data_IF_424524969566
#
_entry.id   IF_424524969566
#
_cell.length_a   1.000
_cell.length_b   1.000
_cell.length_c   1.000
_cell.angle_alpha   90.00
_cell.angle_beta   90.00
_cell.angle_gamma   90.00
#
_symmetry.space_group_name_H-M   'P 1'
#
loop_
_entity.id
_entity.type
_entity.pdbx_description
1 polymer ?
#
# COMPACT_ATOMS: atom_id res chain seq x y z
N UNK A 1 10.94 -71.44 5.46
CA UNK A 1 9.62 -70.23 4.98
C UNK A 1 10.79 -69.50 4.98
N UNK A 2 10.63 -68.39 3.75
CA UNK A 2 11.23 -67.07 3.83
C UNK A 2 10.99 -66.09 3.15
N UNK A 3 9.41 -66.27 2.91
CA UNK A 3 8.63 -65.26 2.09
C UNK A 3 8.50 -64.00 2.53
N UNK A 4 7.91 -63.90 4.23
CA UNK A 4 7.16 -63.22 4.65
C UNK A 4 7.95 -61.75 4.85
N UNK A 5 9.50 -61.62 4.90
CA UNK A 5 9.96 -60.45 5.39
C UNK A 5 10.49 -59.47 4.17
N UNK A 6 10.50 -60.05 3.32
CA UNK A 6 9.88 -59.46 1.79
C UNK A 6 8.98 -58.24 1.69
N UNK A 7 7.61 -59.09 2.34
CA UNK A 7 6.57 -58.33 1.78
C UNK A 7 6.30 -56.54 3.17
N UNK A 8 6.51 -57.34 4.44
CA UNK A 8 6.83 -56.37 5.34
C UNK A 8 7.63 -55.06 5.52
N UNK A 9 8.70 -54.98 4.15
CA UNK A 9 9.43 -53.75 4.15
C UNK A 9 9.04 -53.04 2.81
N UNK A 10 8.30 -53.58 1.89
CA UNK A 10 7.51 -52.95 0.91
C UNK A 10 6.25 -51.82 1.48
N UNK A 11 5.70 -52.41 2.58
CA UNK A 11 4.65 -51.87 3.11
C UNK A 11 5.24 -50.93 3.98
N UNK A 12 5.91 -51.51 4.91
CA UNK A 12 6.95 -49.92 5.88
C UNK A 12 7.05 -48.80 5.01
N UNK A 13 7.83 -49.25 3.29
CA UNK A 13 8.15 -48.04 2.60
C UNK A 13 7.31 -47.47 2.16
N UNK A 14 6.64 -48.43 1.79
CA UNK A 14 4.91 -47.65 1.39
C UNK A 14 4.46 -46.81 2.08
N UNK A 15 3.88 -46.63 4.07
CA UNK A 15 3.43 -46.06 4.32
C UNK A 15 4.50 -45.04 4.84
N UNK A 16 5.98 -45.41 4.60
CA UNK A 16 6.73 -44.14 4.86
C UNK A 16 7.07 -43.14 3.84
N UNK A 17 6.65 -43.57 2.60
CA UNK A 17 6.26 -42.40 1.47
C UNK A 17 5.50 -41.81 1.46
N UNK A 18 4.07 -42.56 1.67
CA UNK A 18 3.20 -41.84 2.05
C UNK A 18 3.11 -40.53 3.00
N UNK A 19 3.31 -41.42 4.13
CA UNK A 19 3.82 -40.30 5.24
C UNK A 19 4.94 -39.44 4.91
N UNK A 20 5.75 -39.24 3.98
CA UNK A 20 6.66 -38.41 3.38
C UNK A 20 6.42 -37.44 2.66
N UNK A 21 5.79 -37.84 1.46
CA UNK A 21 4.58 -36.82 0.60
C UNK A 21 3.17 -35.93 1.78
N UNK A 22 2.67 -36.32 2.21
CA UNK A 22 2.25 -35.55 3.29
C UNK A 22 2.74 -34.46 4.18
N UNK A 23 4.08 -34.73 4.86
CA UNK A 23 4.71 -33.72 5.14
C UNK A 23 5.74 -33.21 4.31
N UNK A 24 5.66 -33.21 3.15
CA UNK A 24 6.36 -32.37 2.03
C UNK A 24 5.11 -31.30 1.83
N UNK A 25 3.87 -32.12 1.45
CA UNK A 25 3.16 -31.27 1.50
C UNK A 25 2.46 -29.84 2.60
N UNK A 26 2.07 -30.53 3.39
CA UNK A 26 2.61 -30.21 4.52
C UNK A 26 3.48 -28.48 4.42
N UNK A 27 4.85 -28.29 4.68
CA UNK A 27 5.69 -27.61 4.53
C UNK A 27 5.28 -27.06 3.35
N UNK A 28 5.18 -27.08 2.01
CA UNK A 28 4.64 -26.63 1.03
C UNK A 28 3.86 -25.69 1.35
N UNK A 29 2.63 -25.90 2.20
CA UNK A 29 1.82 -25.39 2.69
C UNK A 29 1.81 -23.86 3.53
N UNK A 30 2.83 -24.19 4.25
CA UNK A 30 2.71 -23.12 5.39
C UNK A 30 4.01 -22.25 4.61
N UNK A 31 4.97 -22.70 4.30
CA UNK A 31 5.69 -21.58 2.97
C UNK A 31 4.80 -20.18 2.33
N UNK A 32 4.09 -21.07 1.53
CA UNK A 32 3.00 -20.74 0.88
C UNK A 32 2.00 -19.23 1.37
N UNK A 33 1.43 -20.09 2.47
CA UNK A 33 0.75 -19.45 3.50
C UNK A 33 1.71 -18.09 3.99
N UNK A 34 2.75 -18.42 4.38
CA UNK A 34 3.77 -17.27 5.37
C UNK A 34 4.01 -16.22 3.95
N UNK A 35 3.90 -16.57 3.05
CA UNK A 35 4.77 -15.88 1.86
C UNK A 35 3.66 -14.89 1.48
N UNK A 36 1.74 -15.21 1.44
CA UNK A 36 0.37 -14.62 1.42
C UNK A 36 0.46 -13.63 2.51
N UNK A 37 0.60 -13.97 3.96
CA UNK A 37 0.81 -12.93 5.32
C UNK A 37 1.78 -11.86 5.14
N UNK A 38 2.49 -12.59 4.80
CA UNK A 38 3.77 -10.84 4.40
C UNK A 38 3.32 -10.09 3.81
N UNK A 39 2.62 -10.41 1.86
CA UNK A 39 2.26 -9.76 0.95
C UNK A 39 0.96 -8.74 1.43
N UNK A 40 0.21 -9.26 2.30
CA UNK A 40 -0.76 -8.82 3.37
C UNK A 40 -0.36 -7.75 3.82
N UNK A 41 0.60 -8.75 4.60
CA UNK A 41 1.00 -7.00 5.77
C UNK A 41 1.58 -5.99 5.42
N UNK A 42 2.42 -6.52 4.14
CA UNK A 42 3.06 -5.10 3.20
C UNK A 42 2.11 -4.20 2.75
N UNK A 43 1.06 -4.81 2.09
CA UNK A 43 0.07 -3.97 1.63
C UNK A 43 -1.06 -3.45 2.77
N UNK A 44 -1.07 -4.05 3.56
CA UNK A 44 -1.92 -3.46 4.97
C UNK A 44 -1.29 -1.99 5.28
N UNK A 45 0.13 -2.75 5.46
CA UNK A 45 1.53 -0.99 6.12
C UNK A 45 1.63 0.14 4.88
N UNK A 46 1.32 -0.40 3.99
CA UNK A 46 1.05 0.12 2.75
C UNK A 46 -0.13 1.54 2.41
N UNK A 47 -1.19 0.59 2.79
CA UNK A 47 -2.54 1.61 3.29
C UNK A 47 -2.41 2.29 4.42
N UNK A 48 -2.04 2.00 5.41
CA UNK A 48 -2.16 3.07 6.74
C UNK A 48 -1.52 3.90 6.06
N UNK A 49 0.16 3.67 5.15
CA UNK A 49 0.76 4.92 5.64
C UNK A 49 -0.10 5.97 4.29
N UNK A 50 -0.74 5.48 3.42
CA UNK A 50 -1.54 6.26 2.55
C UNK A 50 -2.39 6.84 3.44
N UNK A 51 -3.26 6.30 4.31
CA UNK A 51 -4.32 7.19 5.14
C UNK A 51 -3.62 8.22 6.78
N UNK A 52 -2.61 7.93 6.97
CA UNK A 52 -1.61 8.50 7.21
C UNK A 52 -1.09 9.99 6.58
N UNK A 53 -0.67 9.79 5.89
CA UNK A 53 -0.49 10.70 4.62
C UNK A 53 -1.55 11.81 4.63
N UNK A 54 -3.00 11.71 4.21
CA UNK A 54 -3.57 12.29 4.30
C UNK A 54 -4.49 12.88 5.57
N UNK A 55 -4.45 12.02 6.67
CA UNK A 55 -4.70 12.79 7.80
C UNK A 55 -3.75 13.74 8.41
N UNK A 56 -2.01 13.53 8.75
CA UNK A 56 -1.39 14.33 8.08
C UNK A 56 -1.55 15.66 7.71
N UNK A 57 -1.28 15.55 5.94
CA UNK A 57 -1.81 16.41 5.42
C UNK A 57 -3.06 17.66 5.98
N UNK A 58 -3.79 16.91 6.06
CA UNK A 58 -5.43 17.71 6.82
C UNK A 58 -5.04 18.59 8.30
N UNK A 59 -4.25 18.19 8.86
CA UNK A 59 -3.49 18.58 10.42
C UNK A 59 -2.33 19.60 9.94
N UNK A 60 -1.65 19.57 8.80
CA UNK A 60 -0.55 20.10 8.93
C UNK A 60 -0.18 21.16 7.61
N UNK A 61 -0.75 21.03 6.67
CA UNK A 61 -0.97 21.54 5.49
C UNK A 61 -1.47 23.01 5.52
N UNK A 62 -0.84 24.33 5.40
CA UNK A 62 -1.13 25.26 5.32
C UNK A 62 -1.81 25.88 4.18
N UNK A 63 -1.89 25.38 3.00
CA UNK A 63 -2.10 26.12 1.66
C UNK A 63 -3.34 24.85 1.21
N UNK A 64 -3.82 24.39 1.94
CA UNK A 64 -5.13 23.69 2.13
C UNK A 64 -6.41 24.34 1.83
N UNK A 65 -6.42 25.64 2.02
CA UNK A 65 -7.15 27.14 2.01
C UNK A 65 -6.78 27.74 0.66
N UNK A 66 -5.86 27.78 0.38
CA UNK A 66 -5.58 27.91 -1.01
C UNK A 66 -6.10 27.97 -2.23
N UNK A 67 -6.73 28.26 -3.03
CA UNK A 67 -7.57 28.05 -4.22
C UNK A 67 -6.66 27.73 -5.63
N UNK A 68 -5.57 28.37 -5.63
CA UNK A 68 -4.14 28.19 -6.51
C UNK A 68 -3.62 26.63 -5.91
N UNK A 69 -3.78 26.29 -4.97
CA UNK A 69 -2.54 25.47 -4.21
C UNK A 69 -3.43 23.75 -4.98
N UNK A 70 -4.56 23.45 -5.54
CA UNK A 70 -4.88 22.17 -5.98
C UNK A 70 -4.16 22.15 -7.24
N UNK A 71 -3.77 20.95 -7.91
CA UNK A 71 -3.64 20.85 -9.62
C UNK A 71 -4.72 20.25 -10.26
N UNK A 72 -5.49 20.51 -11.12
CA UNK A 72 -6.10 19.87 -12.01
C UNK A 72 -6.26 18.72 -12.66
N UNK A 73 -6.46 17.58 -12.59
CA UNK A 73 -5.92 16.33 -13.25
C UNK A 73 -7.35 15.71 -13.55
N UNK A 74 -7.37 14.65 -14.16
CA UNK A 74 -8.25 13.70 -14.61
C UNK A 74 -8.01 12.40 -13.44
N UNK A 75 -9.17 11.71 -13.23
CA UNK A 75 -8.94 10.95 -12.11
C UNK A 75 -8.43 9.39 -12.36
N UNK A 76 -8.02 9.18 -14.14
CA UNK A 76 -7.56 8.21 -14.71
C UNK A 76 -6.20 8.57 -14.69
N UNK A 77 -5.39 9.73 -14.76
CA UNK A 77 -3.95 10.59 -14.77
C UNK A 77 -3.94 9.57 -13.41
N UNK A 78 -4.35 10.45 -12.40
CA UNK A 78 -4.08 9.88 -10.84
C UNK A 78 -3.62 8.31 -10.77
N UNK A 79 -5.18 7.34 -11.17
CA UNK A 79 -5.00 6.58 -10.95
C UNK A 79 -3.25 5.28 -11.79
N UNK A 80 -3.19 6.38 -12.43
CA UNK A 80 -2.17 5.82 -13.37
C UNK A 80 -0.98 5.82 -12.65
N UNK A 81 -0.61 6.03 -11.82
CA UNK A 81 0.28 7.33 -11.06
C UNK A 81 1.05 5.91 -10.05
N UNK A 82 2.32 5.61 -10.28
CA UNK A 82 3.09 5.08 -9.33
C UNK A 82 3.87 5.50 -8.24
N UNK A 83 4.22 4.61 -7.18
CA UNK A 83 4.78 4.96 -6.36
C UNK A 83 6.23 6.18 -7.14
N UNK A 84 7.09 5.57 -7.76
CA UNK A 84 8.32 6.66 -8.44
C UNK A 84 7.39 8.12 -8.77
N UNK A 85 6.47 7.84 -9.38
CA UNK A 85 5.93 8.95 -10.57
C UNK A 85 5.03 9.87 -9.75
N UNK A 86 4.86 9.32 -8.06
CA UNK A 86 3.98 10.37 -7.23
C UNK A 86 4.68 10.71 -6.57
N UNK A 87 6.11 10.50 -6.50
CA UNK A 87 7.28 11.20 -5.60
C UNK A 87 7.78 11.87 -6.12
N UNK A 88 7.72 11.78 -7.44
CA UNK A 88 9.03 12.11 -8.52
C UNK A 88 8.85 13.85 -8.25
N UNK A 89 9.79 14.13 -8.26
CA UNK A 89 10.17 15.95 -8.00
C UNK A 89 9.39 16.82 -8.48
N UNK A 90 8.59 17.83 -8.26
CA UNK A 90 9.13 19.13 -8.54
C UNK A 90 8.00 19.03 -9.99
N UNK A 91 8.23 18.57 -11.04
CA UNK A 91 7.76 19.17 -12.55
C UNK A 91 6.35 19.00 -12.69
N UNK A 92 6.29 17.77 -12.47
CA UNK A 92 4.67 17.28 -13.26
C UNK A 92 3.18 17.58 -12.31
N UNK A 93 3.83 18.03 -11.47
CA UNK A 93 2.21 18.29 -10.35
C UNK A 93 2.68 20.05 -9.71
N UNK A 94 3.64 21.16 -10.33
CA UNK A 94 3.60 22.32 -9.66
C UNK A 94 4.46 22.67 -8.25
N UNK A 95 4.93 21.60 -8.19
CA UNK A 95 5.90 21.76 -6.68
C UNK A 95 5.33 21.37 -5.47
N UNK A 96 3.87 20.49 -5.42
CA UNK A 96 3.46 20.51 -3.94
C UNK A 96 3.48 19.59 -3.30
N UNK A 97 4.74 18.71 -3.72
CA UNK A 97 4.96 17.60 -2.78
C UNK A 97 5.80 17.86 -1.30
N UNK A 98 5.14 16.75 -0.37
CA UNK A 98 4.96 16.66 0.89
C UNK A 98 5.57 15.66 1.14
N UNK A 99 6.71 15.40 1.99
CA UNK A 99 7.08 13.78 2.18
C UNK A 99 7.02 13.47 3.74
N UNK A 100 6.59 12.38 4.06
CA UNK A 100 6.68 12.40 5.22
C UNK A 100 7.54 11.06 5.07
N UNK A 101 8.75 9.96 4.85
CA UNK A 101 10.03 9.18 5.34
C UNK A 101 10.36 9.56 6.76
N UNK A 102 9.89 8.76 7.61
CA UNK A 102 10.86 8.03 8.85
C UNK A 102 11.80 7.17 8.07
N UNK A 103 12.91 7.93 7.92
CA UNK A 103 14.46 6.66 7.59
C UNK A 103 14.59 5.55 8.34
N UNK A 104 13.60 5.37 9.42
CA UNK A 104 13.81 4.11 9.87
C UNK A 104 12.68 3.44 10.34
N UNK A 105 11.68 3.38 8.91
CA UNK A 105 10.12 2.42 9.17
C UNK A 105 10.47 1.60 7.52
N UNK A 106 10.18 1.28 7.04
CA UNK A 106 9.77 0.39 6.28
C UNK A 106 8.62 0.65 5.16
N UNK A 107 8.12 1.67 5.97
CA UNK A 107 6.73 2.16 5.62
C UNK A 107 7.23 4.24 4.78
N UNK A 108 6.78 4.30 3.21
CA UNK A 108 6.87 5.40 2.56
C UNK A 108 5.53 6.14 2.96
N UNK A 109 5.20 7.01 3.21
CA UNK A 109 3.93 7.73 2.23
C UNK A 109 4.44 9.44 1.90
N UNK A 110 3.53 9.69 1.40
CA UNK A 110 3.02 11.06 0.48
C UNK A 110 1.78 11.76 0.33
N UNK A 111 1.44 12.54 0.16
CA UNK A 111 0.64 13.23 -0.25
C UNK A 111 0.14 13.91 -1.19
N UNK A 112 -0.68 14.77 -2.20
CA UNK A 112 -0.88 15.83 -2.81
C UNK A 112 -2.08 16.12 -2.88
N UNK A 113 -2.36 17.33 -3.50
CA UNK A 113 -3.63 18.40 -3.51
C UNK A 113 -3.98 17.70 -4.96
N UNK A 114 -5.24 17.72 -5.75
CA UNK A 114 -5.41 17.50 -6.53
C UNK A 114 -7.08 17.53 -6.82
N UNK A 115 -7.41 19.03 -8.12
CA UNK A 115 -8.64 19.08 -8.06
C UNK A 115 -9.28 18.25 -9.65
N UNK A 116 -10.16 17.45 -9.12
CA UNK A 116 -10.61 16.45 -9.97
C UNK A 116 -12.33 16.64 -10.23
N UNK A 117 -12.65 17.12 -11.39
CA UNK A 117 -13.93 17.37 -11.42
C UNK A 117 -14.48 18.31 -10.78
N UNK A 118 -13.72 19.13 -10.47
CA UNK A 118 -14.03 20.50 -10.16
C UNK A 118 -14.39 20.05 -8.41
N UNK A 119 -13.64 19.42 -8.10
CA UNK A 119 -13.78 19.18 -6.65
C UNK A 119 -12.15 19.15 -6.08
N UNK A 120 -12.10 19.73 -5.02
CA UNK A 120 -10.96 19.48 -4.19
C UNK A 120 -10.54 18.71 -3.92
N UNK A 121 -9.11 17.52 -3.68
CA UNK A 121 -8.95 17.01 -3.13
C UNK A 121 -7.41 16.52 -2.41
N UNK A 122 -7.77 15.74 -1.61
CA UNK A 122 -6.44 15.59 -0.34
C UNK A 122 -6.29 13.88 -1.15
N UNK A 123 -4.74 13.58 -1.77
CA UNK A 123 -4.61 12.51 -2.73
C UNK A 123 -3.24 11.74 -1.77
N UNK A 124 -3.81 10.90 -1.24
CA UNK A 124 -2.48 10.08 -0.12
C UNK A 124 -2.13 8.64 -1.11
N UNK A 125 -0.71 8.54 -0.94
CA UNK A 125 -0.54 6.86 -1.22
C UNK A 125 0.65 6.66 -0.60
N UNK A 126 0.58 5.47 -0.05
CA UNK A 126 2.01 4.70 0.71
C UNK A 126 2.58 3.59 -0.18
N UNK A 127 3.65 3.12 0.68
CA UNK A 127 4.49 2.43 -0.05
C UNK A 127 5.03 1.62 0.90
N UNK A 128 5.80 0.62 0.92
CA UNK A 128 6.73 -0.44 1.54
C UNK A 128 7.45 -0.53 0.55
N UNK A 129 9.17 0.13 1.78
CA UNK A 129 10.47 0.61 0.75
C UNK A 129 11.14 -1.11 1.48
N UNK A 130 11.92 -1.02 0.24
CA UNK A 130 13.03 -2.51 0.13
C UNK A 130 14.13 -1.43 1.78
N UNK A 131 15.29 -2.06 1.77
CA UNK A 131 16.65 -1.36 2.09
C UNK A 131 17.29 -0.70 1.18
N UNK A 132 17.10 -1.22 -0.37
CA UNK A 132 17.77 -0.47 -1.53
C UNK A 132 16.51 0.39 -1.99
N UNK A 133 15.65 1.12 -1.00
CA UNK A 133 15.15 2.02 -1.75
C UNK A 133 13.52 1.88 -2.63
N UNK A 134 13.87 0.19 -3.04
CA UNK A 134 12.88 -0.07 -4.23
C UNK A 134 11.18 -0.43 -3.55
N UNK A 135 10.55 -0.16 -4.45
CA UNK A 135 9.14 -0.21 -3.69
C UNK A 135 8.63 -2.12 -3.83
N UNK A 136 8.39 -2.15 -2.87
CA UNK A 136 8.29 -3.97 -2.85
C UNK A 136 6.55 -4.06 -2.55
N UNK A 137 5.63 -2.94 -2.28
CA UNK A 137 4.51 -2.87 -2.12
C UNK A 137 3.97 -1.28 -2.40
N UNK A 138 2.76 -1.02 -2.94
CA UNK A 138 1.94 0.28 -2.71
C UNK A 138 0.28 0.08 -2.36
N UNK A 139 0.20 1.01 -1.65
CA UNK A 139 -1.55 0.96 -1.54
C UNK A 139 -2.43 1.42 -2.67
N UNK A 140 -3.73 1.50 -3.05
CA UNK A 140 -4.25 2.05 -3.77
C UNK A 140 -4.04 3.82 -3.05
N UNK A 141 -4.74 4.60 -4.02
CA UNK A 141 -5.21 6.14 -3.43
C UNK A 141 -5.75 5.77 -2.41
N UNK A 142 -6.00 6.88 -1.65
CA UNK A 142 -6.42 7.28 -0.78
C UNK A 142 -7.29 8.83 -1.15
N UNK A 143 -8.43 9.04 -1.41
CA UNK A 143 -9.34 10.49 -1.48
C UNK A 143 -9.87 10.89 -0.31
N UNK A 144 -9.54 11.91 0.15
CA UNK A 144 -10.88 12.73 0.54
C UNK A 144 -10.63 14.23 0.01
N UNK A 145 -12.16 13.96 0.28
CA UNK A 145 -12.93 15.34 -0.91
C UNK A 145 -13.19 16.19 0.07
N UNK A 146 -12.64 17.19 0.13
CA UNK A 146 -12.51 18.95 0.73
C UNK A 146 -13.56 19.77 0.57
N UNK A 147 -14.64 20.05 1.51
CA UNK A 147 -15.43 20.50 1.23
C UNK A 147 -15.78 21.91 2.56
N UNK A 148 -15.87 23.05 1.73
CA UNK A 148 -16.04 24.42 2.33
C UNK A 148 -16.93 24.84 3.73
N UNK A 149 -16.48 24.83 4.56
CA UNK A 149 -17.54 24.99 5.43
C UNK A 149 -18.27 26.59 5.85
N UNK A 150 -17.50 27.87 4.89
CA UNK A 150 -18.36 29.17 5.53
C UNK A 150 -17.53 29.94 3.87
N UNK A 151 -18.28 30.88 3.21
CA UNK A 151 -17.68 31.58 2.43
C UNK A 151 -17.58 32.92 3.21
N UNK A 152 -16.24 33.63 3.54
CA UNK A 152 -15.16 33.36 2.53
C UNK A 152 -14.96 32.03 3.49
N UNK A 153 -14.16 31.48 2.59
CA UNK A 153 -13.71 30.17 3.73
C UNK A 153 -12.36 30.22 4.60
N UNK A 154 -12.96 30.35 5.72
CA UNK A 154 -11.59 29.90 6.93
C UNK A 154 -11.61 28.46 7.39
N UNK A 155 -12.52 27.64 6.74
CA UNK A 155 -12.35 26.05 7.28
C UNK A 155 -12.38 25.37 6.06
N UNK A 156 -12.08 24.21 5.92
CA UNK A 156 -12.31 22.88 5.21
C UNK A 156 -12.86 21.95 5.94
N UNK A 157 -13.76 21.13 5.74
CA UNK A 157 -13.68 19.64 6.59
C UNK A 157 -13.49 18.64 5.48
N UNK A 158 -13.35 17.43 5.96
CA UNK A 158 -13.24 15.91 4.86
C UNK A 158 -14.84 15.98 4.94
N UNK A 159 -15.16 15.53 3.55
CA UNK A 159 -16.75 15.32 3.38
C UNK A 159 -16.76 13.81 3.01
N UNK A 160 -15.84 13.15 2.64
CA UNK A 160 -15.75 11.53 2.47
C UNK A 160 -14.47 11.22 2.33
N UNK A 161 -13.72 10.06 2.36
CA UNK A 161 -13.37 8.63 2.07
C UNK A 161 -13.31 7.73 1.00
N UNK A 162 -12.41 8.19 -0.08
CA UNK A 162 -13.22 7.08 -0.74
C UNK A 162 -11.29 6.33 -0.98
#
# INVERSE_FOLDING_TARGET
MPKEKGAALVVVLAVLAISLMLGLTGLQSALVSHQLAGNYHDASLARIGAETAVAHAYATDPQLMASDAFVDVDRGVVEALTWATFTDGYTAFGGQFQHNADQGNKVAYAYRRFRIEGTDYLVGLGAVLSSSNTTIAQSRFVYAALEELSSPPTARKIRSWH
#
